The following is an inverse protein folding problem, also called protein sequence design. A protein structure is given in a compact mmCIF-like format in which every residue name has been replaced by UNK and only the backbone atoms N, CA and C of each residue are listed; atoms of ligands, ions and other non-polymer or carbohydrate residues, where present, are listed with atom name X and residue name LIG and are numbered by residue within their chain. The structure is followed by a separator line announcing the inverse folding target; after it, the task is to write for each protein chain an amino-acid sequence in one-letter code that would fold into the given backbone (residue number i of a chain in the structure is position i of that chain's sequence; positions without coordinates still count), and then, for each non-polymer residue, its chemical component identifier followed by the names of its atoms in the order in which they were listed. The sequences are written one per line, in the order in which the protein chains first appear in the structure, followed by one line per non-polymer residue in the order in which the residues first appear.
data_IF_767040128637
#
_entry.id   IF_767040128637
#
_cell.length_a   1.000
_cell.length_b   1.000
_cell.length_c   1.000
_cell.angle_alpha   90.00
_cell.angle_beta   90.00
_cell.angle_gamma   90.00
#
_symmetry.space_group_name_H-M   'P 1'
#
loop_
_entity.id
_entity.type
_entity.pdbx_description
1 polymer ?
#
# COMPACT_ATOMS: atom_id res chain seq x y z
N UNK A 1 -46.21 49.49 -62.08
CA UNK A 1 -44.34 50.16 -62.21
C UNK A 1 -43.94 50.60 -61.01
N UNK A 2 -43.72 50.17 -60.24
CA UNK A 2 -42.90 50.13 -58.77
C UNK A 2 -42.34 48.70 -58.26
N UNK A 3 -41.73 47.94 -58.91
CA UNK A 3 -41.30 46.26 -59.13
C UNK A 3 -39.90 46.11 -59.54
N UNK A 4 -38.88 46.66 -59.87
CA UNK A 4 -38.25 46.46 -60.36
C UNK A 4 -36.58 47.27 -60.31
N UNK A 5 -36.74 47.98 -58.93
CA UNK A 5 -35.34 48.57 -58.08
C UNK A 5 -34.90 48.26 -57.33
N UNK A 6 -35.36 47.08 -56.45
CA UNK A 6 -34.72 46.84 -55.16
C UNK A 6 -34.28 45.22 -55.07
N UNK A 7 -33.90 44.58 -56.34
CA UNK A 7 -32.69 43.76 -56.79
C UNK A 7 -31.62 43.72 -57.16
N UNK A 8 -31.27 44.61 -56.66
CA UNK A 8 -29.61 44.81 -57.07
C UNK A 8 -28.73 45.53 -56.42
N UNK A 9 -28.94 45.62 -54.94
CA UNK A 9 -28.01 46.39 -54.00
C UNK A 9 -27.64 45.25 -52.48
N UNK A 10 -27.64 44.06 -51.88
CA UNK A 10 -27.16 43.52 -50.82
C UNK A 10 -27.33 42.17 -51.04
N UNK A 11 -26.48 41.90 -51.82
CA UNK A 11 -25.73 40.55 -52.15
C UNK A 11 -24.48 40.24 -51.24
N UNK A 12 -24.26 39.03 -50.18
CA UNK A 12 -23.38 38.10 -49.93
C UNK A 12 -22.17 38.90 -49.29
N UNK A 13 -21.53 38.47 -47.90
CA UNK A 13 -21.02 37.74 -47.02
C UNK A 13 -21.06 37.07 -45.96
N UNK A 14 -21.23 36.66 -45.52
CA UNK A 14 -21.81 35.64 -44.21
C UNK A 14 -22.02 34.01 -44.49
N UNK A 15 -21.11 33.59 -45.78
CA UNK A 15 -21.02 32.25 -45.85
C UNK A 15 -20.17 31.68 -45.37
N UNK A 16 -18.90 32.39 -45.25
CA UNK A 16 -17.41 31.16 -44.96
C UNK A 16 -17.13 30.94 -43.79
N UNK A 17 -17.52 31.90 -42.90
CA UNK A 17 -16.64 31.42 -41.29
C UNK A 17 -16.92 30.14 -40.58
N UNK A 18 -18.03 29.20 -40.94
CA UNK A 18 -18.45 28.27 -40.02
C UNK A 18 -17.76 26.85 -40.85
N UNK A 19 -17.49 26.94 -42.11
CA UNK A 19 -16.46 26.03 -42.98
C UNK A 19 -15.18 25.98 -42.52
N UNK A 20 -14.77 27.16 -42.44
CA UNK A 20 -12.91 27.32 -41.77
C UNK A 20 -12.75 26.70 -40.55
N UNK A 21 -13.97 26.88 -39.38
CA UNK A 21 -13.38 26.02 -37.76
C UNK A 21 -13.32 24.60 -37.88
N UNK A 22 -14.39 23.89 -39.07
CA UNK A 22 -14.61 23.07 -38.99
C UNK A 22 -12.83 21.91 -39.69
N UNK A 23 -12.43 22.79 -40.45
CA UNK A 23 -10.95 21.59 -41.24
C UNK A 23 -10.15 22.51 -39.98
N UNK A 24 -10.49 23.65 -39.11
CA UNK A 24 -8.95 23.78 -37.92
C UNK A 24 -8.57 22.87 -37.22
N UNK A 25 -10.48 22.61 -36.64
CA UNK A 25 -10.53 21.78 -35.47
C UNK A 25 -9.83 19.81 -36.26
N UNK A 26 -10.16 19.55 -37.14
CA UNK A 26 -9.40 18.33 -37.57
C UNK A 26 -7.90 18.06 -37.93
N UNK A 27 -7.33 19.87 -38.18
CA UNK A 27 -6.02 19.55 -38.05
C UNK A 27 -5.54 19.87 -36.12
N UNK A 28 -5.74 20.24 -35.46
CA UNK A 28 -5.45 20.36 -34.01
C UNK A 28 -5.96 18.76 -33.81
N UNK A 29 -7.03 18.28 -33.80
CA UNK A 29 -6.91 16.57 -33.68
C UNK A 29 -6.19 15.64 -33.99
N UNK A 30 -5.50 16.11 -35.48
CA UNK A 30 -4.23 15.66 -35.98
C UNK A 30 -3.21 15.69 -34.97
N UNK A 31 -2.87 16.95 -34.50
CA UNK A 31 -1.63 17.45 -33.38
C UNK A 31 -1.59 16.46 -32.28
N UNK A 32 -2.74 16.50 -32.07
CA UNK A 32 -3.22 16.03 -30.15
C UNK A 32 -2.71 14.51 -30.61
N UNK A 33 -3.72 13.42 -31.90
CA UNK A 33 -3.14 12.66 -31.83
C UNK A 33 -1.33 11.92 -32.23
N UNK A 34 -0.40 13.08 -32.49
CA UNK A 34 0.72 13.19 -32.10
C UNK A 34 1.65 13.14 -30.72
N UNK A 35 0.74 13.21 -30.01
CA UNK A 35 0.86 13.77 -28.54
C UNK A 35 0.95 15.07 -28.50
N UNK A 36 0.70 15.84 -28.99
CA UNK A 36 0.83 17.43 -28.22
C UNK A 36 -0.53 17.83 -27.90
N UNK A 37 -0.28 18.83 -26.98
CA UNK A 37 -1.33 19.55 -26.12
C UNK A 37 -2.21 20.04 -27.01
N UNK A 38 -3.98 20.10 -27.23
CA UNK A 38 -4.78 20.59 -27.67
C UNK A 38 -4.39 22.13 -28.30
N UNK A 39 -4.60 22.89 -26.83
CA UNK A 39 -4.17 24.71 -26.51
C UNK A 39 -2.91 25.09 -27.45
N UNK A 40 -1.29 24.59 -26.93
CA UNK A 40 -0.20 24.52 -28.12
C UNK A 40 -0.75 24.43 -29.46
N UNK A 41 -0.96 23.20 -29.83
CA UNK A 41 -1.33 22.85 -31.15
C UNK A 41 -2.34 23.76 -32.02
N UNK A 42 -3.33 24.58 -31.44
CA UNK A 42 -4.23 25.76 -32.14
C UNK A 42 -3.46 26.82 -32.24
N UNK A 43 -2.27 27.54 -31.39
CA UNK A 43 -1.53 28.65 -31.55
C UNK A 43 -0.18 27.99 -32.32
N UNK A 44 0.18 27.08 -32.35
CA UNK A 44 0.95 27.11 -33.58
C UNK A 44 0.67 26.71 -34.77
N UNK A 45 -0.76 25.90 -35.30
CA UNK A 45 -1.67 26.21 -36.23
C UNK A 45 -1.77 27.64 -36.79
N UNK A 46 -1.89 28.31 -35.73
CA UNK A 46 -2.59 29.71 -36.34
C UNK A 46 -1.07 30.36 -36.89
N UNK A 47 -0.24 30.57 -36.02
CA UNK A 47 1.23 31.21 -36.35
C UNK A 47 1.91 30.29 -37.82
N UNK A 48 1.17 29.11 -38.01
CA UNK A 48 1.64 28.29 -39.65
C UNK A 48 0.88 28.40 -40.40
N UNK A 49 -0.05 29.96 -40.25
CA UNK A 49 -1.38 29.63 -41.54
C UNK A 49 -2.42 28.78 -41.47
N UNK A 50 -2.45 27.87 -41.00
CA UNK A 50 -3.07 26.15 -40.88
C UNK A 50 -2.32 25.39 -41.30
N UNK A 51 -0.74 25.29 -41.97
CA UNK A 51 0.04 24.15 -42.45
C UNK A 51 0.29 23.23 -41.00
N UNK A 52 0.32 22.07 -41.07
CA UNK A 52 0.54 20.81 -40.33
C UNK A 52 1.68 20.86 -40.01
N UNK A 53 2.66 21.01 -40.95
CA UNK A 53 4.03 20.38 -40.70
C UNK A 53 5.17 21.36 -40.17
N UNK A 54 4.75 23.17 -40.01
CA UNK A 54 5.04 23.58 -39.61
C UNK A 54 4.55 23.95 -37.88
N UNK A 55 3.46 24.30 -38.13
CA UNK A 55 2.96 23.89 -36.60
C UNK A 55 3.64 22.65 -35.94
N UNK A 56 3.80 21.16 -36.05
CA UNK A 56 4.99 20.88 -35.32
C UNK A 56 6.58 21.12 -35.12
N UNK A 57 6.62 21.57 -36.41
CA UNK A 57 8.39 22.21 -36.35
C UNK A 57 8.40 23.84 -35.16
N UNK A 58 7.18 24.49 -35.19
CA UNK A 58 6.91 25.54 -33.85
C UNK A 58 6.99 24.92 -32.81
N UNK A 59 6.16 23.86 -32.43
CA UNK A 59 6.06 22.82 -31.30
C UNK A 59 7.30 21.98 -30.83
N UNK A 60 8.35 21.79 -31.54
CA UNK A 60 9.28 21.03 -31.60
C UNK A 60 10.52 22.19 -31.07
N UNK A 61 10.54 23.90 -31.70
CA UNK A 61 11.50 24.49 -31.13
C UNK A 61 11.26 24.86 -30.03
N UNK A 62 9.84 25.35 -29.73
CA UNK A 62 9.16 25.94 -28.48
C UNK A 62 10.01 25.14 -27.60
N UNK A 63 11.00 25.40 -26.19
CA UNK A 63 11.40 24.35 -25.41
C UNK A 63 10.04 24.53 -24.36
N UNK A 64 9.70 23.34 -23.69
CA UNK A 64 8.54 23.64 -23.10
C UNK A 64 8.72 24.04 -22.02
N UNK A 65 8.36 25.27 -22.17
CA UNK A 65 7.62 26.52 -20.63
C UNK A 65 7.12 26.48 -20.29
N UNK A 66 7.07 25.13 -19.55
CA UNK A 66 6.06 24.99 -18.13
C UNK A 66 5.41 26.23 -17.82
N UNK A 67 4.60 26.84 -18.27
CA UNK A 67 4.07 28.38 -17.49
C UNK A 67 3.28 28.16 -15.91
N UNK A 68 4.12 28.65 -15.51
CA UNK A 68 3.89 29.24 -14.18
C UNK A 68 3.19 30.02 -14.03
N UNK A 69 1.51 29.97 -14.12
CA UNK A 69 0.21 30.39 -14.02
C UNK A 69 0.57 31.73 -12.87
N UNK A 70 0.85 33.11 -13.75
CA UNK A 70 0.32 34.04 -12.66
C UNK A 70 -0.68 34.10 -11.92
N UNK A 71 -0.80 33.80 -10.46
CA UNK A 71 -1.71 33.81 -9.97
C UNK A 71 -2.02 35.59 -9.50
N UNK A 72 -2.37 36.34 -9.76
CA UNK A 72 -3.40 37.35 -9.52
C UNK A 72 -2.61 37.82 -7.45
N UNK A 73 -1.68 38.97 -7.43
CA UNK A 73 -1.46 40.33 -6.36
C UNK A 73 -2.19 39.56 -5.18
N UNK A 74 -2.07 39.25 -4.00
CA UNK A 74 -2.03 39.28 -2.55
C UNK A 74 -1.14 40.27 -2.32
N UNK A 75 -1.94 40.85 -1.06
CA UNK A 75 -1.14 41.95 -0.54
C UNK A 75 -0.04 41.21 0.09
N UNK A 76 0.83 42.15 0.64
CA UNK A 76 2.29 41.89 1.05
C UNK A 76 2.32 41.49 2.53
N UNK A 77 2.60 40.51 2.75
CA UNK A 77 2.79 39.24 4.12
C UNK A 77 3.31 40.11 4.84
N UNK A 78 3.14 39.94 6.02
CA UNK A 78 4.03 39.85 7.52
C UNK A 78 5.02 39.36 7.38
N UNK A 79 5.88 40.73 7.54
CA UNK A 79 7.53 40.24 7.77
C UNK A 79 7.43 38.65 8.05
N UNK A 80 8.15 37.58 7.48
CA UNK A 80 8.64 36.54 8.36
C UNK A 80 10.02 36.56 9.38
N UNK A 81 9.55 35.63 10.20
CA UNK A 81 9.88 35.19 11.69
C UNK A 81 11.46 35.08 11.32
N UNK A 82 12.81 36.10 11.65
CA UNK A 82 14.13 35.59 11.33
C UNK A 82 14.48 34.41 11.80
N UNK A 83 15.40 33.54 11.02
CA UNK A 83 15.86 32.53 10.77
C UNK A 83 16.34 32.14 12.89
N UNK A 84 16.46 32.99 13.28
CA UNK A 84 16.98 32.98 14.70
C UNK A 84 15.82 32.25 15.51
N UNK A 85 14.33 32.87 15.40
CA UNK A 85 13.19 32.65 15.83
C UNK A 85 12.60 31.26 15.32
N UNK A 86 12.78 31.18 14.36
CA UNK A 86 12.48 29.57 13.94
C UNK A 86 13.30 28.34 14.49
N UNK A 87 14.28 28.68 14.54
CA UNK A 87 15.34 27.86 15.46
C UNK A 87 15.11 27.87 16.69
N UNK A 88 14.93 28.79 17.18
CA UNK A 88 14.56 28.88 18.83
C UNK A 88 13.02 28.53 18.99
N UNK A 89 12.01 28.61 18.53
CA UNK A 89 10.96 27.94 18.18
C UNK A 89 10.46 26.57 17.79
N UNK A 90 11.68 26.04 17.46
CA UNK A 90 11.81 24.68 16.98
C UNK A 90 12.50 23.44 18.14
N UNK A 91 13.57 24.48 19.10
CA UNK A 91 14.16 24.06 20.10
C UNK A 91 13.16 23.75 21.49
N UNK A 92 12.11 25.02 21.25
CA UNK A 92 11.44 24.95 22.64
C UNK A 92 10.25 23.70 22.32
N UNK A 93 9.65 23.37 20.71
CA UNK A 93 9.17 22.35 20.68
C UNK A 93 9.74 20.87 20.84
N UNK A 94 10.85 20.87 20.95
CA UNK A 94 11.44 19.78 20.76
C UNK A 94 11.07 19.09 22.15
N UNK A 95 11.46 20.01 23.40
CA UNK A 95 12.07 20.42 24.93
C UNK A 95 10.25 19.82 25.63
N UNK A 96 9.59 20.60 24.57
CA UNK A 96 7.60 20.60 25.58
C UNK A 96 7.49 19.37 24.80
N UNK A 97 7.55 18.22 23.92
CA UNK A 97 7.70 16.78 23.36
C UNK A 97 8.13 15.96 24.04
N UNK A 98 9.68 16.15 24.77
CA UNK A 98 10.12 15.65 25.86
C UNK A 98 9.82 15.39 27.18
N UNK A 99 8.96 16.39 27.13
CA UNK A 99 7.78 16.72 29.13
C UNK A 99 6.98 15.22 28.54
N UNK A 100 6.42 15.96 27.78
CA UNK A 100 4.91 15.45 27.22
C UNK A 100 5.09 13.37 27.34
N UNK A 101 5.74 13.14 27.17
CA UNK A 101 5.91 11.94 26.55
C UNK A 101 6.61 10.57 28.28
N UNK A 102 6.00 11.35 29.11
CA UNK A 102 6.49 10.52 30.19
C UNK A 102 5.87 10.40 31.71
N UNK A 103 3.97 10.71 31.91
CA UNK A 103 3.26 10.64 32.72
C UNK A 103 3.20 9.30 33.45
N UNK A 104 3.05 8.58 32.79
CA UNK A 104 2.92 6.64 33.00
C UNK A 104 4.02 5.96 33.99
N UNK A 105 5.09 6.88 33.98
CA UNK A 105 5.96 5.64 34.72
C UNK A 105 6.27 6.73 36.33
N UNK A 106 5.45 7.63 36.71
CA UNK A 106 5.67 7.92 37.76
C UNK A 106 4.61 7.42 38.91
N UNK A 107 3.49 7.21 38.11
CA UNK A 107 2.53 6.33 39.05
C UNK A 107 2.94 4.96 39.71
N UNK A 108 3.95 4.34 39.30
CA UNK A 108 4.26 2.52 39.73
C UNK A 108 5.33 3.28 40.84
N UNK A 109 5.87 4.15 41.01
CA UNK A 109 7.06 4.43 42.10
C UNK A 109 6.37 4.65 43.06
N UNK A 110 5.16 5.00 43.36
CA UNK A 110 4.55 6.07 44.43
C UNK A 110 3.81 4.40 45.73
N UNK A 111 3.33 3.42 45.14
CA UNK A 111 2.83 2.43 45.85
C UNK A 111 3.59 1.29 46.13
N UNK A 112 5.07 1.28 46.35
CA UNK A 112 5.44 0.04 46.33
C UNK A 112 6.34 -0.19 47.83
N UNK A 113 6.24 1.02 48.86
CA UNK A 113 6.82 0.94 49.68
C UNK A 113 6.36 0.89 51.38
N UNK A 114 5.58 0.12 51.34
CA UNK A 114 4.80 -0.58 52.14
C UNK A 114 4.35 -2.07 52.42
N UNK A 115 5.45 -3.03 52.58
CA UNK A 115 5.20 -4.21 53.43
C UNK A 115 6.57 -4.84 53.40
N UNK A 116 7.36 -4.59 54.50
CA UNK A 116 8.50 -5.90 54.46
C UNK A 116 7.53 -6.62 55.92
N UNK A 117 7.84 -7.77 54.98
CA UNK A 117 7.18 -9.13 55.69
C UNK A 117 7.89 -10.25 55.27
N UNK A 118 8.88 -10.44 56.14
CA UNK A 118 9.25 -11.58 56.45
C UNK A 118 8.53 -12.55 56.20
N UNK A 119 8.98 -13.30 55.26
CA UNK A 119 8.27 -15.11 54.55
C UNK A 119 9.44 -15.07 53.62
N UNK A 120 10.34 -16.15 54.12
CA UNK A 120 11.62 -16.89 53.86
C UNK A 120 11.29 -18.20 52.77
N UNK A 121 10.14 -17.78 51.86
CA UNK A 121 10.22 -19.55 50.53
C UNK A 121 10.87 -19.20 49.15
N UNK A 122 12.36 -20.07 49.73
CA UNK A 122 13.19 -20.70 48.61
C UNK A 122 12.12 -21.22 47.49
N UNK A 123 11.40 -20.48 46.79
CA UNK A 123 11.51 -20.94 45.39
C UNK A 123 12.11 -21.40 44.64
N UNK A 124 12.88 -22.90 44.58
CA UNK A 124 13.40 -23.43 43.34
C UNK A 124 13.51 -22.41 42.04
N UNK A 125 14.71 -21.33 41.84
CA UNK A 125 15.33 -21.12 40.58
C UNK A 125 15.05 -22.53 39.53
N UNK A 126 14.35 -22.42 38.64
CA UNK A 126 14.96 -23.56 37.62
C UNK A 126 15.84 -23.70 37.01
N UNK A 127 16.81 -24.71 37.37
CA UNK A 127 17.87 -24.80 36.69
C UNK A 127 17.90 -25.09 35.39
N UNK A 128 18.33 -23.92 34.34
CA UNK A 128 18.55 -23.64 33.15
C UNK A 128 19.28 -25.21 32.70
N UNK A 129 18.87 -26.03 32.20
CA UNK A 129 19.28 -27.28 31.57
C UNK A 129 19.60 -27.19 30.53
N UNK A 130 20.85 -27.14 30.33
CA UNK A 130 21.59 -27.32 28.92
C UNK A 130 21.11 -27.90 27.98
N UNK A 131 20.21 -27.62 27.41
CA UNK A 131 19.87 -28.27 25.88
C UNK A 131 20.25 -28.74 25.22
N UNK A 132 20.30 -29.76 24.85
CA UNK A 132 21.49 -30.64 24.12
C UNK A 132 21.54 -30.05 22.77
N UNK A 133 22.30 -29.92 21.79
CA UNK A 133 22.60 -28.71 20.63
C UNK A 133 21.65 -29.72 19.93
N UNK A 134 20.26 -29.37 19.62
CA UNK A 134 19.28 -29.63 18.74
C UNK A 134 19.68 -29.83 17.55
N UNK A 135 19.40 -30.83 16.78
CA UNK A 135 19.58 -31.40 15.36
C UNK A 135 19.90 -30.41 14.37
N UNK A 136 20.80 -30.49 13.62
CA UNK A 136 21.00 -29.29 12.45
C UNK A 136 19.55 -29.90 11.56
N UNK A 137 18.94 -30.86 11.69
CA UNK A 137 17.36 -30.80 10.75
C UNK A 137 16.20 -29.82 11.95
N UNK A 138 16.23 -30.47 12.77
CA UNK A 138 15.26 -29.70 13.98
C UNK A 138 15.44 -28.39 13.85
N UNK A 139 16.63 -27.66 13.63
CA UNK A 139 16.97 -25.96 13.64
C UNK A 139 16.64 -25.72 12.30
N UNK A 140 16.83 -26.00 11.43
CA UNK A 140 16.62 -25.71 10.09
C UNK A 140 14.66 -26.10 10.09
N UNK A 141 14.08 -26.54 10.48
CA UNK A 141 12.85 -26.51 10.10
C UNK A 141 12.21 -25.60 11.04
N UNK A 142 12.41 -25.15 12.42
CA UNK A 142 12.26 -24.06 13.09
C UNK A 142 12.41 -22.90 12.61
N UNK A 143 13.45 -22.61 11.33
CA UNK A 143 13.65 -21.27 10.51
C UNK A 143 12.82 -21.06 9.54
N UNK A 144 12.82 -22.45 9.30
CA UNK A 144 11.74 -22.40 7.82
C UNK A 144 10.58 -22.08 8.30
N UNK A 145 10.11 -22.34 9.27
CA UNK A 145 8.43 -22.13 9.76
C UNK A 145 8.43 -20.89 10.09
N UNK A 146 9.27 -20.07 10.43
CA UNK A 146 9.71 -18.66 10.68
C UNK A 146 9.31 -17.86 9.50
N UNK A 147 10.36 -18.45 8.10
CA UNK A 147 10.16 -17.84 6.85
C UNK A 147 9.02 -18.34 6.34
N UNK A 148 8.47 -18.76 6.59
CA UNK A 148 7.19 -18.85 5.85
C UNK A 148 5.80 -17.79 5.62
N UNK A 149 6.16 -16.98 6.67
CA UNK A 149 5.78 -15.41 6.60
C UNK A 149 6.04 -14.51 5.85
N UNK A 150 7.00 -14.94 5.24
CA UNK A 150 7.90 -13.93 4.29
C UNK A 150 8.14 -14.94 3.14
N UNK A 151 7.35 -15.03 2.07
CA UNK A 151 7.40 -15.45 0.60
C UNK A 151 8.63 -15.08 -0.24
N UNK A 152 8.60 -13.95 -0.49
CA UNK A 152 10.05 -13.34 -1.10
C UNK A 152 11.12 -13.24 -0.73
N UNK A 153 11.03 -13.87 0.36
CA UNK A 153 12.36 -14.28 1.11
C UNK A 153 12.76 -15.79 0.95
N UNK A 154 11.63 -16.81 1.21
CA UNK A 154 11.81 -17.98 0.50
C UNK A 154 11.76 -18.11 -0.33
N UNK A 155 12.20 -17.91 -1.50
CA UNK A 155 11.71 -17.91 -3.01
C UNK A 155 13.06 -17.41 -3.38
N UNK A 156 13.90 -16.07 -2.66
CA UNK A 156 14.69 -15.35 -2.91
C UNK A 156 16.04 -17.06 -2.45
N UNK A 157 16.38 -17.43 -1.13
CA UNK A 157 16.50 -18.02 -0.85
C UNK A 157 17.15 -19.61 -1.47
N UNK A 158 16.03 -20.03 -1.98
CA UNK A 158 15.66 -21.47 -2.75
C UNK A 158 16.44 -21.00 -4.13
N UNK A 159 16.09 -19.92 -4.48
CA UNK A 159 16.85 -19.39 -6.23
C UNK A 159 18.24 -19.49 -5.60
N UNK A 160 18.94 -18.92 -4.54
CA UNK A 160 20.47 -18.86 -4.22
C UNK A 160 20.80 -20.35 -4.11
N UNK A 161 20.13 -21.20 -2.95
CA UNK A 161 20.60 -22.30 -2.75
C UNK A 161 20.47 -23.32 -4.08
N UNK A 162 19.79 -23.23 -4.78
CA UNK A 162 19.62 -24.13 -6.28
C UNK A 162 20.99 -23.37 -7.40
N UNK A 163 21.18 -22.38 -7.18
CA UNK A 163 22.16 -21.95 -8.38
C UNK A 163 23.61 -22.41 -7.61
N UNK A 164 24.01 -22.83 -6.60
CA UNK A 164 24.84 -23.11 -6.02
C UNK A 164 24.54 -24.22 -6.18
N UNK A 165 23.74 -25.10 -6.33
CA UNK A 165 23.81 -26.64 -5.70
C UNK A 165 24.35 -26.76 -7.37
N UNK A 166 23.42 -26.34 -8.59
CA UNK A 166 23.86 -26.16 -9.88
C UNK A 166 25.73 -25.56 -10.56
N UNK A 167 26.31 -24.73 -9.88
CA UNK A 167 27.62 -23.80 -9.97
C UNK A 167 28.29 -24.26 -9.11
N UNK A 168 28.37 -25.43 -8.50
CA UNK A 168 29.65 -25.80 -7.61
C UNK A 168 30.67 -24.82 -7.75
N UNK A 169 31.02 -24.83 -8.52
CA UNK A 169 32.85 -24.74 -8.92
C UNK A 169 32.77 -22.81 -8.97
N UNK A 170 31.44 -22.20 -9.27
CA UNK A 170 31.84 -20.63 -9.60
C UNK A 170 31.80 -20.09 -7.85
N UNK A 171 32.43 -19.10 -7.83
CA UNK A 171 32.90 -18.45 -6.87
C UNK A 171 31.78 -17.15 -6.20
N UNK A 172 31.43 -16.37 -7.41
CA UNK A 172 30.38 -15.38 -7.57
C UNK A 172 29.10 -15.62 -6.60
N UNK A 173 28.99 -17.27 -6.45
CA UNK A 173 27.52 -17.57 -5.97
C UNK A 173 27.16 -17.69 -4.91
N UNK A 174 28.67 -17.69 -4.42
CA UNK A 174 28.95 -18.41 -3.22
C UNK A 174 29.36 -17.14 -1.61
N UNK A 175 29.24 -16.12 -2.40
CA UNK A 175 29.55 -14.77 -2.04
C UNK A 175 28.11 -13.62 -2.02
N UNK A 176 27.74 -13.56 -0.37
CA UNK A 176 26.53 -12.47 -0.88
C UNK A 176 26.87 -11.84 -0.04
N UNK A 177 26.40 -10.34 -0.54
CA UNK A 177 26.63 -8.75 0.28
C UNK A 177 25.38 -8.81 0.75
N UNK A 178 25.52 -8.57 1.98
CA UNK A 178 24.70 -8.30 2.69
C UNK A 178 23.62 -6.71 2.83
N UNK A 179 24.77 -5.72 2.18
CA UNK A 179 24.30 -4.49 1.33
C UNK A 179 23.89 -4.49 0.54
N UNK A 180 23.49 -5.42 -0.34
CA UNK A 180 22.78 -5.65 -1.96
C UNK A 180 21.22 -5.35 -1.42
N UNK A 181 20.71 -4.35 -2.15
CA UNK A 181 20.03 -4.07 -1.91
C UNK A 181 18.54 -4.71 -1.93
N UNK A 182 18.52 -5.88 -3.53
CA UNK A 182 17.91 -6.95 -3.50
C UNK A 182 17.57 -7.55 -2.29
N UNK A 183 18.84 -7.84 -2.00
CA UNK A 183 19.49 -9.34 -0.53
C UNK A 183 18.38 -8.45 0.62
N UNK A 184 18.47 -7.45 0.76
CA UNK A 184 18.31 -6.81 2.28
C UNK A 184 16.80 -6.13 2.30
N UNK A 185 16.52 -6.26 0.97
CA UNK A 185 14.71 -5.86 1.21
C UNK A 185 14.22 -6.73 0.75
N UNK A 186 14.60 -8.22 0.11
CA UNK A 186 13.77 -9.49 0.36
C UNK A 186 14.37 -10.39 1.70
N UNK A 187 15.25 -10.90 1.68
CA UNK A 187 15.80 -11.58 2.91
C UNK A 187 15.98 -10.66 4.21
N UNK A 188 16.50 -9.56 4.08
CA UNK A 188 16.62 -8.74 5.45
C UNK A 188 15.21 -8.35 6.12
N UNK A 189 13.99 -8.01 4.96
CA UNK A 189 13.00 -8.15 5.79
C UNK A 189 12.51 -9.27 6.84
N UNK A 190 13.30 -9.86 6.60
CA UNK A 190 12.09 -11.46 7.01
C UNK A 190 13.25 -12.05 8.94
N UNK A 191 13.74 -10.82 9.38
CA UNK A 191 15.17 -10.88 10.42
C UNK A 191 16.00 -11.27 10.02
N UNK A 192 16.30 -11.67 11.27
CA UNK A 192 17.64 -12.76 10.84
C UNK A 192 17.73 -14.11 10.56
N UNK A 193 16.21 -13.78 10.10
CA UNK A 193 15.75 -15.38 10.21
C UNK A 193 16.47 -16.55 9.01
N UNK A 194 16.47 -15.41 8.01
CA UNK A 194 16.90 -15.95 6.32
C UNK A 194 18.28 -15.98 6.70
N UNK A 195 19.01 -15.10 7.23
CA UNK A 195 20.76 -15.26 7.85
C UNK A 195 21.05 -16.39 8.51
N UNK A 196 20.48 -16.85 9.55
CA UNK A 196 20.87 -17.92 10.32
C UNK A 196 20.44 -19.24 9.40
N UNK A 197 19.63 -19.41 8.97
CA UNK A 197 19.46 -20.55 7.76
C UNK A 197 20.84 -20.66 7.06
N UNK A 198 21.13 -19.45 6.59
CA UNK A 198 22.95 -19.58 5.69
C UNK A 198 23.76 -19.94 6.65
N UNK A 199 23.93 -18.99 7.57
CA UNK A 199 24.65 -20.06 9.04
C UNK A 199 24.51 -20.89 8.88
N UNK A 200 23.67 -21.38 9.44
CA UNK A 200 23.17 -22.73 9.17
C UNK A 200 23.64 -23.93 8.31
N UNK A 201 23.47 -23.21 7.44
CA UNK A 201 24.08 -24.28 5.70
C UNK A 201 25.44 -24.04 6.06
N UNK A 202 26.52 -23.22 6.24
CA UNK A 202 27.77 -22.99 6.22
C UNK A 202 28.41 -22.08 5.65
N UNK A 203 26.85 -20.43 5.39
CA UNK A 203 27.82 -19.26 5.21
C UNK A 203 28.39 -18.93 6.30
N UNK A 204 29.74 -18.28 6.23
CA UNK A 204 30.19 -17.35 7.30
C UNK A 204 30.34 -16.03 6.82
N UNK A 205 29.84 -15.54 8.38
CA UNK A 205 29.90 -14.03 7.71
C UNK A 205 31.27 -13.13 7.98
N UNK A 206 31.88 -12.61 6.97
CA UNK A 206 33.11 -11.75 7.02
C UNK A 206 32.92 -10.28 6.89
N UNK A 207 32.78 -9.83 7.59
CA UNK A 207 31.86 -8.14 7.43
C UNK A 207 31.09 -8.09 6.97
N UNK A 208 30.72 -7.32 5.78
CA UNK A 208 29.44 -7.25 5.13
C UNK A 208 28.84 -8.44 4.07
N UNK A 209 29.86 -9.09 3.84
CA UNK A 209 29.77 -10.25 3.04
C UNK A 209 29.44 -11.78 3.92
N UNK A 210 28.72 -12.74 3.51
CA UNK A 210 28.56 -13.98 3.67
C UNK A 210 28.89 -15.00 3.00
N UNK A 211 30.30 -15.45 2.95
CA UNK A 211 30.89 -16.56 2.35
C UNK A 211 30.44 -18.00 2.73
N UNK A 212 30.24 -18.91 1.75
CA UNK A 212 30.35 -20.40 2.02
C UNK A 212 31.46 -20.62 2.31
N UNK A 213 32.25 -20.93 3.13
CA UNK A 213 33.44 -21.36 3.39
C UNK A 213 33.71 -22.93 3.97
N UNK A 214 34.69 -23.61 2.85
CA UNK A 214 34.53 -25.00 2.55
C UNK A 214 34.05 -25.82 1.47
N UNK A 215 34.65 -26.99 1.07
CA UNK A 215 33.93 -27.99 0.43
C UNK A 215 33.00 -28.64 1.43
N UNK A 216 32.06 -27.95 2.35
CA UNK A 216 31.02 -28.56 2.75
C UNK A 216 30.53 -29.37 2.16
N UNK A 217 29.67 -30.17 3.14
CA UNK A 217 28.95 -31.11 2.61
C UNK A 217 27.53 -30.59 1.99
N UNK A 218 27.76 -31.29 0.10
CA UNK A 218 26.10 -30.63 -0.15
C UNK A 218 24.88 -31.45 0.14
N UNK A 219 25.12 -32.32 0.99
CA UNK A 219 24.13 -32.85 1.66
C UNK A 219 23.04 -31.48 2.60
N UNK A 220 23.96 -30.92 3.40
CA UNK A 220 23.36 -29.88 3.61
C UNK A 220 22.81 -28.85 2.89
N UNK A 221 22.73 -28.30 1.84
CA UNK A 221 22.43 -27.35 0.42
C UNK A 221 21.37 -27.89 0.13
N UNK A 222 21.55 -29.32 -0.22
CA UNK A 222 20.30 -29.97 -0.38
C UNK A 222 19.60 -30.05 1.07
N UNK A 223 19.22 -30.69 1.85
CA UNK A 223 18.32 -30.59 3.35
C UNK A 223 18.15 -28.91 3.43
N UNK A 224 18.86 -28.01 3.02
CA UNK A 224 18.07 -26.83 3.42
C UNK A 224 17.36 -26.46 2.01
N UNK A 225 17.30 -26.74 0.93
CA UNK A 225 16.24 -26.82 -0.24
C UNK A 225 15.27 -27.26 -0.14
N UNK A 226 15.67 -28.61 0.62
CA UNK A 226 14.21 -29.75 0.78
C UNK A 226 13.08 -28.88 1.38
N UNK A 227 13.49 -28.27 2.86
CA UNK A 227 13.26 -27.82 3.70
C UNK A 227 12.11 -26.28 3.15
N UNK A 228 12.89 -26.08 2.07
CA UNK A 228 12.79 -24.01 2.06
C UNK A 228 11.49 -24.89 0.99
N UNK A 229 11.71 -26.07 -0.02
CA UNK A 229 10.21 -26.22 -0.93
C UNK A 229 9.39 -27.08 0.13
N UNK A 230 9.57 -27.10 0.53
CA UNK A 230 8.58 -27.91 1.89
C UNK A 230 7.83 -26.74 2.54
N UNK A 231 8.48 -25.60 2.92
CA UNK A 231 7.99 -24.28 3.44
C UNK A 231 7.03 -23.45 2.01
N UNK A 232 7.19 -23.87 1.02
CA UNK A 232 6.83 -22.82 -0.36
C UNK A 232 5.22 -23.54 -0.27
N UNK A 233 5.45 -24.99 -0.13
CA UNK A 233 4.44 -25.81 -0.03
C UNK A 233 3.23 -25.82 0.85
N UNK A 234 3.61 -24.79 2.26
CA UNK A 234 2.27 -25.10 3.19
C UNK A 234 1.61 -23.61 3.12
N UNK A 235 0.52 -24.02 4.01
CA UNK A 235 -0.87 -22.95 3.67
C UNK A 235 -0.21 -21.97 4.22
N UNK A 236 0.49 -21.45 5.22
CA UNK A 236 0.93 -20.46 5.99
C UNK A 236 1.83 -19.31 4.99
N UNK A 237 2.80 -20.12 3.72
CA UNK A 237 3.41 -19.92 2.86
C UNK A 237 2.28 -19.28 1.76
N UNK A 238 1.36 -19.62 1.25
CA UNK A 238 0.69 -19.45 0.34
C UNK A 238 -0.36 -18.20 1.07
N UNK A 239 -0.77 -18.31 2.32
CA UNK A 239 -1.38 -16.62 2.97
C UNK A 239 -0.86 -15.84 2.96
N UNK A 240 0.55 -15.92 3.42
CA UNK A 240 1.49 -14.93 3.47
C UNK A 240 1.70 -14.24 2.06
N UNK A 241 1.67 -15.41 0.62
CA UNK A 241 1.48 -15.05 -0.67
C UNK A 241 0.69 -13.76 -1.35
N UNK A 242 -0.51 -14.62 -1.00
CA UNK A 242 -1.61 -13.70 -1.31
C UNK A 242 -2.07 -12.54 -0.18
N UNK A 243 -1.38 -12.40 0.81
CA UNK A 243 -1.29 -11.33 1.88
C UNK A 243 -0.23 -10.65 1.00
N UNK A 244 0.87 -10.21 0.23
CA UNK A 244 2.25 -10.00 -0.03
C UNK A 244 1.47 -9.20 -1.35
N UNK A 245 0.96 -9.71 -2.23
CA UNK A 245 -0.17 -9.55 -3.32
C UNK A 245 -1.13 -8.80 -3.59
N UNK A 246 -1.75 -9.21 -2.01
CA UNK A 246 -3.30 -7.97 -1.66
C UNK A 246 -2.28 -6.68 -1.01
N UNK A 247 -1.13 -6.29 -0.84
CA UNK A 247 -0.57 -5.13 0.06
C UNK A 247 -0.01 -4.71 -1.32
N UNK A 248 1.19 -5.43 -2.06
CA UNK A 248 1.34 -4.72 -3.30
C UNK A 248 -0.27 -4.23 -4.51
N UNK A 249 -1.04 -4.59 -4.57
CA UNK A 249 -1.83 -4.25 -4.98
C UNK A 249 -2.72 -2.59 -4.75
N UNK A 250 -2.53 -2.86 -3.31
CA UNK A 250 -3.12 -1.45 -2.89
C UNK A 250 -2.00 -0.61 -2.91
N UNK A 251 -0.76 -0.95 -2.75
CA UNK A 251 0.14 -0.05 -2.63
C UNK A 251 0.32 0.34 -4.03
N UNK A 252 0.19 -0.09 -5.34
CA UNK A 252 0.30 -0.13 -6.45
C UNK A 252 -0.86 0.70 -7.17
N UNK A 253 -1.94 0.74 -6.66
CA UNK A 253 -3.12 1.53 -6.84
C UNK A 253 -2.88 2.69 -6.13
N UNK A 254 -2.31 3.15 -4.75
CA UNK A 254 -1.92 4.02 -4.62
C UNK A 254 -1.01 5.33 -5.22
N UNK A 255 0.02 4.43 -5.98
CA UNK A 255 1.74 5.21 -6.32
C UNK A 255 1.02 5.42 -8.18
N UNK A 256 0.08 4.54 -8.53
CA UNK A 256 -0.75 4.60 -9.98
C UNK A 256 -1.70 5.85 -9.92
N UNK A 257 -1.57 6.79 -8.99
CA UNK A 257 -1.98 7.86 -9.00
C UNK A 257 -2.25 8.92 -10.11
N UNK A 258 -3.08 8.10 -11.58
CA UNK A 258 -3.17 8.37 -12.74
C UNK A 258 -4.17 9.23 -12.72
N UNK A 259 -4.40 10.32 -13.53
CA UNK A 259 -6.19 11.21 -13.40
C UNK A 259 -7.10 9.88 -13.68
N UNK A 260 -7.02 8.72 -13.93
CA UNK A 260 -7.80 8.00 -14.28
C UNK A 260 -8.38 7.33 -12.88
N UNK A 261 -7.05 6.77 -12.44
CA UNK A 261 -7.76 6.49 -10.27
C UNK A 261 -8.51 7.53 -9.92
N UNK A 262 -8.00 9.09 -9.93
CA UNK A 262 -8.60 9.70 -9.38
C UNK A 262 -10.16 9.95 -9.78
N UNK A 263 -10.02 10.21 -10.66
CA UNK A 263 -11.50 10.34 -11.81
C UNK A 263 -12.49 9.13 -11.16
N UNK A 264 -12.09 7.77 -11.09
CA UNK A 264 -13.13 6.37 -10.63
C UNK A 264 -13.36 6.73 -9.00
N UNK A 265 -12.09 7.41 -8.44
CA UNK A 265 -12.60 7.62 -7.65
C UNK A 265 -13.63 8.68 -6.82
N UNK A 266 -13.90 9.58 -7.40
CA UNK A 266 -14.84 11.02 -7.44
C UNK A 266 -16.23 10.30 -7.45
N UNK A 267 -16.05 9.12 -8.42
CA UNK A 267 -17.65 8.68 -8.74
C UNK A 267 -18.06 8.16 -7.26
N UNK A 268 -17.17 7.17 -6.88
CA UNK A 268 -17.55 6.64 -5.42
C UNK A 268 -17.97 7.71 -4.00
N UNK A 269 -16.72 9.26 -4.13
CA UNK A 269 -17.25 10.27 -3.80
C UNK A 269 -18.45 10.83 -3.51
N UNK A 270 -19.14 10.36 -4.55
CA UNK A 270 -20.48 11.31 -4.88
C UNK A 270 -21.68 10.24 -4.33
N UNK A 271 -21.33 8.97 -3.85
CA UNK A 271 -22.63 7.41 -3.48
C UNK A 271 -21.85 7.67 -1.83
N UNK A 272 -20.70 8.30 -1.38
CA UNK A 272 -20.32 8.04 0.30
C UNK A 272 -21.50 9.01 1.18
N UNK A 273 -22.33 8.28 1.86
CA UNK A 273 -23.19 8.68 3.16
C UNK A 273 -22.43 9.69 3.53
N UNK A 274 -23.00 11.36 4.01
CA UNK A 274 -22.09 12.31 5.13
C UNK A 274 -22.25 12.00 6.15
N UNK A 275 -21.05 12.00 6.87
CA UNK A 275 -20.28 11.86 8.26
C UNK A 275 -20.99 12.49 9.28
N UNK A 276 -21.73 11.66 10.01
CA UNK A 276 -22.38 12.36 11.04
C UNK A 276 -21.59 13.01 12.08
N UNK A 277 -22.56 13.79 12.80
CA UNK A 277 -21.27 14.46 13.94
C UNK A 277 -21.20 13.75 15.42
N UNK A 278 -20.78 13.99 15.90
CA UNK A 278 -20.35 13.61 17.13
C UNK A 278 -21.65 13.99 18.34
N UNK A 279 -21.46 12.81 18.81
CA UNK A 279 -22.67 12.83 20.19
C UNK A 279 -24.72 12.38 19.18
N UNK A 280 -24.72 12.57 18.19
CA UNK A 280 -25.99 12.23 17.00
C UNK A 280 -26.28 11.16 17.90
N UNK A 281 -27.31 10.62 18.21
CA UNK A 281 -27.86 9.50 18.91
C UNK A 281 -28.19 8.84 17.37
N UNK A 282 -28.05 7.20 17.49
CA UNK A 282 -28.41 6.43 16.33
C UNK A 282 -26.78 6.52 15.44
N UNK A 283 -25.82 6.73 15.78
CA UNK A 283 -24.08 6.88 15.16
C UNK A 283 -23.98 5.66 15.53
N UNK A 284 -23.27 4.89 14.96
CA UNK A 284 -22.36 3.98 14.66
C UNK A 284 -20.76 4.31 14.57
N UNK A 285 -19.79 3.25 15.15
CA UNK A 285 -18.29 3.58 14.58
C UNK A 285 -17.84 2.61 13.78
N UNK A 286 -17.27 3.05 12.40
CA UNK A 286 -17.10 1.66 11.66
C UNK A 286 -15.07 1.51 11.77
N UNK A 287 -14.38 0.60 11.90
CA UNK A 287 -12.96 0.43 11.86
C UNK A 287 -13.00 -0.36 10.95
N UNK A 288 -12.20 -0.28 9.91
CA UNK A 288 -11.60 -1.03 8.84
C UNK A 288 -10.69 -1.12 8.70
N UNK A 289 -9.89 -2.61 8.76
CA UNK A 289 -8.71 -3.07 8.88
C UNK A 289 -8.07 -3.88 7.56
N UNK A 290 -7.52 -3.25 6.97
CA UNK A 290 -6.83 -4.03 5.24
C UNK A 290 -5.14 -4.19 5.44
N UNK A 291 -4.49 -5.14 5.78
CA UNK A 291 -3.85 -5.36 6.20
C UNK A 291 -2.98 -4.69 7.72
N UNK A 292 -2.15 -3.79 7.53
CA UNK A 292 -1.72 -3.08 8.87
C UNK A 292 -2.35 -1.52 8.82
N UNK A 293 -3.14 -1.04 7.92
CA UNK A 293 -3.65 -0.14 7.99
C UNK A 293 -4.97 -0.17 8.18
N UNK A 294 -5.41 1.15 9.38
CA UNK A 294 -6.81 0.99 10.12
C UNK A 294 -7.03 2.59 9.44
N UNK A 295 -8.71 2.47 8.98
CA UNK A 295 -9.46 3.75 8.86
C UNK A 295 -10.69 3.47 9.50
N UNK A 296 -10.96 4.41 9.57
CA UNK A 296 -12.23 4.57 10.96
C UNK A 296 -12.83 5.71 10.68
N UNK A 297 -14.12 5.41 10.86
CA UNK A 297 -15.36 6.45 10.32
C UNK A 297 -16.72 6.27 11.00
N UNK A 298 -17.54 7.50 11.05
CA UNK A 298 -18.76 7.44 11.64
C UNK A 298 -19.64 7.57 10.41
N UNK A 299 -20.21 6.61 11.04
CA UNK A 299 -22.12 6.25 10.08
C UNK A 299 -23.43 6.15 10.69
N UNK A 300 -24.69 6.99 9.91
CA UNK A 300 -25.68 6.60 10.76
C UNK A 300 -26.09 4.54 10.97
N UNK A 301 -26.80 4.62 11.94
CA UNK A 301 -27.39 3.03 11.94
C UNK A 301 -28.41 2.55 10.74
N UNK A 302 -28.52 3.47 10.45
CA UNK A 302 -29.93 3.66 9.00
C UNK A 302 -29.40 3.72 7.67
N UNK A 303 -27.94 3.99 7.56
CA UNK A 303 -26.95 4.03 6.56
C UNK A 303 -26.83 2.53 6.43
N UNK A 304 -26.51 1.68 4.53
CA UNK A 304 -26.57 0.46 4.00
C UNK A 304 -24.83 0.16 4.35
N UNK A 305 -24.65 -0.82 4.27
CA UNK A 305 -23.40 -1.83 3.94
C UNK A 305 -22.93 -1.03 2.55
N UNK A 306 -23.46 -0.88 1.39
CA UNK A 306 -22.96 -0.21 0.63
C UNK A 306 -22.23 1.04 0.74
N UNK A 307 -22.08 1.79 1.43
CA UNK A 307 -22.08 3.14 1.96
C UNK A 307 -20.50 3.20 2.76
N UNK A 308 -20.41 2.02 3.62
CA UNK A 308 -19.03 1.39 3.95
C UNK A 308 -17.72 1.39 2.66
N UNK A 309 -18.52 0.57 1.83
CA UNK A 309 -17.68 -0.15 0.15
C UNK A 309 -17.61 1.06 -0.51
N UNK A 310 -18.06 1.81 -0.87
CA UNK A 310 -18.14 3.47 -1.79
C UNK A 310 -17.19 4.60 -0.35
N UNK A 311 -17.52 4.18 0.80
CA UNK A 311 -15.84 4.93 1.17
C UNK A 311 -15.03 4.75 1.59
N UNK A 312 -14.73 3.46 1.36
CA UNK A 312 -13.28 2.51 1.20
C UNK A 312 -12.63 2.94 -0.39
N UNK A 313 -13.33 3.17 -1.12
CA UNK A 313 -12.97 3.18 -2.54
C UNK A 313 -12.94 4.80 -2.42
N UNK A 314 -13.50 5.69 -1.99
CA UNK A 314 -13.56 6.96 -2.78
C UNK A 314 -11.60 7.81 -1.83
N UNK A 315 -12.00 6.87 -0.39
CA UNK A 315 -11.01 7.53 0.11
C UNK A 315 -9.24 6.70 0.00
N UNK A 316 -9.49 5.51 0.02
CA UNK A 316 -7.97 4.37 -0.23
C UNK A 316 -7.83 4.18 -1.33
N UNK A 317 -8.70 3.01 -2.34
CA UNK A 317 -8.42 2.94 -3.71
C UNK A 317 -9.56 1.89 -4.05
N UNK A 318 -9.82 2.82 -5.60
CA UNK A 318 -11.13 2.46 -6.28
C UNK A 318 -10.81 1.23 -6.88
N UNK A 319 -10.16 0.17 -6.28
CA UNK A 319 -10.09 -1.17 -6.49
C UNK A 319 -11.25 -2.14 -5.40
N UNK A 320 -10.75 -1.22 -4.44
CA UNK A 320 -11.62 -2.13 -3.34
C UNK A 320 -12.80 -2.26 -3.52
N UNK A 321 -14.11 -1.72 -4.05
CA UNK A 321 -15.05 -2.29 -4.09
C UNK A 321 -15.27 -3.39 -5.11
N UNK A 322 -14.35 -3.27 -6.30
CA UNK A 322 -14.01 -4.20 -7.08
C UNK A 322 -13.95 -5.40 -6.91
N UNK A 323 -12.93 -5.50 -5.98
CA UNK A 323 -12.22 -7.16 -5.53
C UNK A 323 -13.04 -7.52 -4.81
N UNK A 324 -13.94 -6.51 -3.87
CA UNK A 324 -14.79 -7.12 -2.88
C UNK A 324 -16.50 -7.63 -3.67
N UNK A 325 -16.69 -6.52 -4.90
CA UNK A 325 -17.68 -7.24 -5.63
C UNK A 325 -17.57 -8.37 -6.33
N UNK A 326 -15.89 -8.47 -6.93
CA UNK A 326 -15.84 -9.75 -7.69
C UNK A 326 -15.59 -11.04 -6.75
N UNK A 327 -16.07 -10.65 -5.49
CA UNK A 327 -15.33 -12.20 -4.69
C UNK A 327 -13.77 -12.29 -4.86
N UNK A 328 -12.60 -11.33 -4.87
CA UNK A 328 -11.85 -11.75 -5.19
C UNK A 328 -10.73 -11.19 -3.95
N UNK A 329 -11.28 -9.96 -2.67
CA UNK A 329 -11.71 -10.05 -1.83
C UNK A 329 -12.70 -10.06 -0.80
N UNK A 330 -12.65 -10.50 0.74
CA UNK A 330 -13.70 -10.47 1.44
C UNK A 330 -13.57 -9.61 2.47
N UNK A 331 -15.01 -9.12 2.81
CA UNK A 331 -15.54 -8.31 3.98
C UNK A 331 -15.64 -8.81 5.09
N UNK A 332 -14.99 -9.25 6.30
CA UNK A 332 -14.75 -9.42 7.30
C UNK A 332 -15.52 -9.31 8.27
N UNK A 333 -16.22 -9.57 9.07
CA UNK A 333 -16.83 -8.87 10.44
C UNK A 333 -15.97 -9.67 11.69
N UNK A 334 -15.59 -9.11 12.05
CA UNK A 334 -14.91 -9.13 13.32
C UNK A 334 -15.15 -8.25 14.58
N UNK A 335 -16.63 -7.89 14.96
CA UNK A 335 -17.10 -7.73 16.12
C UNK A 335 -17.40 -8.60 16.61
N UNK A 336 -17.95 -9.80 16.11
CA UNK A 336 -18.28 -10.41 17.40
C UNK A 336 -17.28 -11.62 17.05
N UNK A 337 -17.03 -12.50 18.25
CA UNK A 337 -16.41 -14.14 18.00
C UNK A 337 -17.26 -15.01 18.07
N UNK A 338 -17.03 -16.38 16.99
CA UNK A 338 -16.25 -15.91 15.94
C UNK A 338 -16.11 -15.00 14.88
N UNK A 339 -15.22 -14.35 14.07
CA UNK A 339 -15.20 -13.48 12.97
C UNK A 339 -16.09 -14.74 11.85
N UNK A 340 -16.85 -13.76 11.04
CA UNK A 340 -17.73 -14.19 10.06
C UNK A 340 -17.63 -13.17 8.54
N UNK A 341 -17.33 -14.32 7.53
CA UNK A 341 -16.95 -13.21 5.80
C UNK A 341 -18.71 -12.91 6.13
N UNK A 342 -18.78 -11.26 5.99
CA UNK A 342 -19.98 -10.65 5.16
C UNK A 342 -20.54 -11.38 3.81
N UNK A 343 -21.93 -12.23 3.81
CA UNK A 343 -22.33 -12.19 2.32
C UNK A 343 -22.70 -11.05 1.38
N UNK A 344 -21.90 -10.46 1.20
CA UNK A 344 -22.08 -8.99 0.26
C UNK A 344 -23.32 -9.08 -0.84
N UNK A 345 -23.74 -10.19 -1.25
CA UNK A 345 -24.85 -10.23 -2.08
C UNK A 345 -26.29 -10.02 -1.61
N UNK A 346 -25.99 -10.45 -0.24
CA UNK A 346 -27.31 -10.14 0.98
C UNK A 346 -27.54 -9.54 1.64
N UNK A 347 -26.18 -8.68 1.96
CA UNK A 347 -26.00 -7.60 3.06
C UNK A 347 -25.93 -6.65 2.12
N UNK A 348 -25.50 -6.08 1.31
CA UNK A 348 -24.98 -4.75 0.54
C UNK A 348 -26.18 -3.76 0.73
N UNK A 349 -27.38 -3.82 0.33
CA UNK A 349 -28.66 -2.54 0.17
C UNK A 349 -29.09 -2.93 2.06
N UNK A 350 -28.58 -3.75 3.30
CA UNK A 350 -29.10 -3.87 4.04
C UNK A 350 -28.31 -2.38 5.20
N UNK A 351 -29.02 -1.83 6.01
CA UNK A 351 -28.53 -0.95 6.81
C UNK A 351 -27.49 -2.11 8.19
N UNK A 352 -26.50 -0.57 8.29
CA UNK A 352 -26.13 -1.06 9.01
C UNK A 352 -26.18 -1.91 10.54
N UNK A 353 -27.49 -1.71 11.16
CA UNK A 353 -28.07 -2.40 12.13
C UNK A 353 -28.40 -3.41 12.08
N UNK A 354 -29.53 -3.71 10.86
CA UNK A 354 -29.86 -4.92 10.18
C UNK A 354 -28.45 -6.04 10.05
N UNK A 355 -27.48 -5.63 9.38
CA UNK A 355 -26.26 -5.57 9.07
C UNK A 355 -25.45 -6.59 10.63
N UNK A 356 -26.17 -6.05 11.74
CA UNK A 356 -25.35 -6.02 13.08
C UNK A 356 -23.65 -5.71 13.09
N UNK A 357 -23.99 -4.27 12.75
CA UNK A 357 -22.56 -3.11 12.40
C UNK A 357 -22.66 -2.42 13.52
N UNK A 358 -24.12 -2.34 14.27
CA UNK A 358 -23.87 -1.22 15.51
C UNK A 358 -24.11 -2.14 16.73
N UNK A 359 -23.96 -1.73 17.90
CA UNK A 359 -23.15 0.12 18.32
C UNK A 359 -22.13 0.24 17.94
N UNK A 360 -21.25 -0.38 17.25
CA UNK A 360 -19.94 -0.18 16.61
C UNK A 360 -19.39 -1.67 15.92
N UNK A 361 -18.62 -1.09 14.51
CA UNK A 361 -18.42 -2.62 14.14
C UNK A 361 -16.60 -2.43 14.14
N UNK A 362 -16.08 -3.31 14.19
CA UNK A 362 -15.13 -3.81 13.46
C UNK A 362 -14.89 -4.81 11.82
N UNK A 363 -14.49 -4.03 11.26
CA UNK A 363 -14.34 -5.03 10.09
C UNK A 363 -13.11 -4.93 8.85
N UNK A 364 -12.66 -6.59 8.39
CA UNK A 364 -11.40 -6.39 8.09
C UNK A 364 -11.61 -7.09 6.72
N UNK A 365 -10.85 -6.31 5.60
CA UNK A 365 -10.55 -6.51 4.17
C UNK A 365 -9.26 -7.61 3.94
N UNK A 366 -9.81 -8.70 3.28
CA UNK A 366 -8.39 -9.50 2.74
C UNK A 366 -8.50 -9.98 2.18
N UNK A 367 -7.67 -11.32 1.62
CA UNK A 367 -8.14 -11.95 0.35
C UNK A 367 -8.98 -13.06 1.00
N UNK A 368 -10.09 -13.06 -0.33
CA UNK A 368 -10.93 -14.44 -0.12
C UNK A 368 -10.12 -16.16 0.22
N UNK A 369 -11.02 -16.26 1.53
CA UNK A 369 -10.48 -17.77 1.62
C UNK A 369 -9.30 -17.71 2.96
N UNK A 370 -8.96 -16.34 3.11
CA UNK A 370 -8.09 -16.21 4.30
C UNK A 370 -8.51 -16.64 5.72
N UNK A 371 -9.64 -16.07 5.77
CA UNK A 371 -10.54 -16.80 6.79
C UNK A 371 -10.59 -18.40 7.35
N UNK A 372 -10.99 -18.67 6.37
CA UNK A 372 -11.08 -20.35 6.53
C UNK A 372 -9.81 -20.81 6.32
N UNK A 373 -8.76 -20.77 5.89
CA UNK A 373 -7.31 -21.06 6.19
C UNK A 373 -6.98 -21.18 7.26
N UNK A 374 -7.22 -19.87 8.07
CA UNK A 374 -6.56 -19.68 9.59
C UNK A 374 -7.87 -20.36 10.34
N UNK A 375 -8.67 -20.79 10.37
CA UNK A 375 -9.33 -21.06 10.85
C UNK A 375 -9.34 -22.87 11.01
N UNK A 376 -8.71 -23.39 9.91
CA UNK A 376 -8.34 -24.88 9.79
C UNK A 376 -7.14 -25.19 10.09
N UNK A 377 -6.32 -24.16 10.66
CA UNK A 377 -5.01 -24.14 10.68
C UNK A 377 -5.23 -24.19 12.48
N UNK A 378 -5.97 -23.54 13.04
CA UNK A 378 -5.95 -23.48 14.68
C UNK A 378 -6.83 -24.67 14.99
N UNK A 379 -7.71 -25.39 13.90
CA UNK A 379 -8.34 -26.55 14.38
C UNK A 379 -7.34 -27.23 14.12
N UNK A 380 -6.24 -27.75 13.10
CA UNK A 380 -4.95 -28.49 13.23
C UNK A 380 -4.30 -28.49 14.42
N UNK A 381 -4.21 -27.15 15.30
CA UNK A 381 -3.38 -26.60 16.17
C UNK A 381 -3.68 -27.36 17.71
N UNK A 382 -5.02 -27.87 17.74
CA UNK A 382 -5.71 -27.86 18.86
C UNK A 382 -5.83 -29.27 18.67
N UNK A 383 -5.75 -30.36 17.40
CA UNK A 383 -6.04 -31.82 17.71
C UNK A 383 -4.21 -32.13 18.10
#
# INVERSE_FOLDING_TARGET
MMNALWKRLSGSEHGDLRVASASEQAKVDRLVQMGFEASPALSALRESDGNVDAAVAVLLAAPSSSSETERSSPAPPPAAPSAREVRAAAAEARQARHAARNPLNQIRTAMGRARSGSGRQEHNAPAARPTSPRSFETRLEVICGELANFPRAVDQLVYMIKTIIENPGVRKYREVKLTNRRFAATVGTAGNAGIDLLKLVGFVQTGDWLVLRGAEDPARLWLAKGALENTQNSSMYTMAQDRAAFMEAIEDSRNSANAEEAERRLEYVSSVPVEPEVGIAGTTRVRVYFGENVVERRFNADDVVKGIIMWLGAEHSSLIPRKLESGAWELVNATLYPPHVMELDTLYDKTLQSAGLWPGAELRVQAAGTLEAERREKERAAE
#
